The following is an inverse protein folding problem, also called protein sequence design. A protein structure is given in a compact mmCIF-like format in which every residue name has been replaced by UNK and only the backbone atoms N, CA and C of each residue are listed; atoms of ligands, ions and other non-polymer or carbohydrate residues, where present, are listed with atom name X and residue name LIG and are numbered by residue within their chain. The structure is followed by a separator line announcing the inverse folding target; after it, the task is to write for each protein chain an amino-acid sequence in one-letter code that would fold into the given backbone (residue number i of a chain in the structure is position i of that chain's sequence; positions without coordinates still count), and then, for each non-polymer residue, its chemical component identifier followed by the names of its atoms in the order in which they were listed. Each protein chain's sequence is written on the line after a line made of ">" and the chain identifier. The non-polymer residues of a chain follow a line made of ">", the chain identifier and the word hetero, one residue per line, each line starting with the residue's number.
data_IF_414358746120
#
_entry.id   IF_414358746120
#
_cell.length_a   1.000
_cell.length_b   1.000
_cell.length_c   1.000
_cell.angle_alpha   90.00
_cell.angle_beta   90.00
_cell.angle_gamma   90.00
#
_symmetry.space_group_name_H-M   'P 1'
#
loop_
_entity.id
_entity.type
_entity.pdbx_description
1 polymer ?
#
# COMPACT_ATOMS: atom_id res chain seq x y z
N UNK A 1 -13.13 -5.43 -25.08
CA UNK A 1 -12.62 -6.30 -24.34
C UNK A 1 -11.71 -5.02 -23.67
N UNK A 2 -11.82 -4.63 -22.61
CA UNK A 2 -11.54 -3.37 -21.51
C UNK A 2 -9.57 -3.99 -21.25
N UNK A 3 -8.78 -3.06 -21.57
CA UNK A 3 -7.38 -3.43 -21.23
C UNK A 3 -7.45 -3.33 -19.95
N UNK A 4 -7.24 -4.54 -18.97
CA UNK A 4 -6.60 -5.04 -17.75
C UNK A 4 -6.01 -3.57 -17.56
N UNK A 5 -5.83 -2.73 -16.65
CA UNK A 5 -4.96 -1.57 -16.54
C UNK A 5 -4.32 -2.31 -15.15
N UNK A 6 -2.65 -2.69 -15.65
CA UNK A 6 -2.61 -3.50 -14.97
C UNK A 6 -1.51 -2.35 -13.83
N UNK A 7 -1.64 -2.30 -12.79
CA UNK A 7 -1.10 -1.64 -11.73
C UNK A 7 0.16 -2.03 -11.06
N UNK A 8 1.36 -2.03 -11.35
CA UNK A 8 2.75 -2.17 -10.84
C UNK A 8 3.42 -1.21 -9.63
N UNK A 9 3.67 -1.75 -8.68
CA UNK A 9 3.66 -1.10 -7.54
C UNK A 9 5.31 -1.44 -5.90
N UNK A 10 5.77 -1.41 -5.77
CA UNK A 10 6.61 -1.92 -4.71
C UNK A 10 6.40 -1.58 -3.45
N UNK A 11 6.23 -2.91 -2.43
CA UNK A 11 6.62 -2.71 -1.20
C UNK A 11 8.03 -2.63 -0.48
N UNK A 12 8.02 -1.96 0.45
CA UNK A 12 9.24 -2.10 1.37
C UNK A 12 8.96 -2.29 2.95
N UNK A 13 8.94 -3.53 3.25
CA UNK A 13 9.52 -3.70 4.82
C UNK A 13 10.68 -4.49 5.41
N UNK A 14 10.93 -4.13 6.43
CA UNK A 14 12.21 -5.21 6.94
C UNK A 14 13.42 -5.33 6.20
N UNK A 15 13.77 -3.87 5.44
CA UNK A 15 14.74 -4.06 4.55
C UNK A 15 14.48 -5.00 3.21
N UNK A 16 12.97 -5.81 2.86
CA UNK A 16 12.83 -6.52 1.70
C UNK A 16 11.86 -5.62 1.05
N UNK A 17 12.09 -5.75 -0.46
CA UNK A 17 11.29 -5.24 -1.56
C UNK A 17 10.64 -6.34 -2.17
N UNK A 18 9.30 -6.51 -2.12
CA UNK A 18 8.19 -6.89 -3.03
C UNK A 18 7.49 -6.51 -4.48
N UNK A 19 8.06 -6.44 -5.53
CA UNK A 19 7.09 -6.04 -6.00
C UNK A 19 5.88 -6.75 -6.58
N UNK A 20 4.56 -5.86 -6.44
CA UNK A 20 3.13 -6.46 -6.57
C UNK A 20 2.93 -5.93 -8.28
N UNK A 21 2.12 -6.79 -8.50
CA UNK A 21 1.13 -7.01 -9.48
C UNK A 21 -0.12 -6.72 -9.21
N UNK A 22 -0.99 -5.81 -9.83
CA UNK A 22 -2.40 -5.94 -9.32
C UNK A 22 -3.64 -4.97 -10.10
N UNK A 23 -4.97 -4.81 -9.99
CA UNK A 23 -5.69 -4.30 -10.92
C UNK A 23 -6.33 -3.39 -9.51
N UNK A 24 -7.67 -2.29 -10.76
CA UNK A 24 -8.07 -1.33 -9.87
C UNK A 24 -8.93 -1.81 -9.07
N UNK A 25 -9.77 -3.63 -9.78
CA UNK A 25 -10.95 -3.87 -8.73
C UNK A 25 -10.30 -5.20 -7.88
N UNK A 26 -8.88 -5.53 -7.58
CA UNK A 26 -8.47 -7.00 -7.14
C UNK A 26 -8.70 -6.57 -5.25
N UNK A 27 -8.37 -5.04 -4.92
CA UNK A 27 -8.17 -4.77 -3.97
C UNK A 27 -8.91 -3.67 -3.26
N UNK A 28 -9.62 -3.47 -2.46
CA UNK A 28 -10.41 -2.24 -2.44
C UNK A 28 -9.54 -1.10 -1.60
N UNK A 29 -8.61 -1.20 -0.74
CA UNK A 29 -7.45 -0.31 -0.33
C UNK A 29 -5.94 -0.74 -0.06
N UNK A 30 -5.12 0.11 -0.12
CA UNK A 30 -3.74 -0.15 -0.22
C UNK A 30 -3.36 -1.09 1.07
N UNK A 31 -4.57 -1.26 2.22
CA UNK A 31 -4.13 -1.48 3.56
C UNK A 31 -4.63 -3.25 3.05
N UNK A 32 -5.44 -3.66 2.04
CA UNK A 32 -6.10 -5.02 2.15
C UNK A 32 -4.93 -5.54 1.19
N UNK A 33 -4.28 -4.86 0.39
CA UNK A 33 -3.19 -5.20 -0.67
C UNK A 33 -1.99 -5.65 0.38
N UNK A 34 -1.88 -4.70 1.16
CA UNK A 34 -0.69 -4.97 1.82
C UNK A 34 -0.79 -6.24 3.38
N UNK A 35 -1.74 -6.21 3.50
CA UNK A 35 -2.26 -7.64 4.27
C UNK A 35 -2.20 -8.85 3.90
N UNK A 36 -2.78 -8.74 2.73
CA UNK A 36 -2.41 -10.27 1.64
C UNK A 36 -1.32 -10.78 1.48
N UNK A 37 -0.25 -9.86 0.53
CA UNK A 37 1.02 -9.76 0.69
C UNK A 37 1.83 -10.16 2.40
N UNK A 38 1.99 -9.38 2.84
CA UNK A 38 3.29 -9.33 3.79
C UNK A 38 2.47 -10.23 5.40
N UNK A 39 0.97 -10.35 5.57
CA UNK A 39 0.34 -10.47 6.18
C UNK A 39 0.93 -9.98 8.26
N UNK A 40 1.64 -8.96 7.77
CA UNK A 40 2.25 -8.08 9.12
C UNK A 40 1.16 -8.32 10.47
N UNK A 41 1.74 -8.86 11.24
CA UNK A 41 1.36 -8.75 12.37
C UNK A 41 0.65 -7.11 12.80
N UNK A 42 -0.18 -6.80 13.71
CA UNK A 42 -0.71 -5.74 14.13
C UNK A 42 -1.07 -4.47 13.32
N UNK A 43 -0.71 -4.72 11.93
CA UNK A 43 -1.15 -3.77 10.65
C UNK A 43 -2.48 -3.85 10.25
N UNK A 44 -2.85 -2.94 10.59
CA UNK A 44 -4.73 -2.61 10.14
C UNK A 44 -5.38 -2.99 11.42
N UNK A 45 -5.57 -3.02 12.59
CA UNK A 45 -6.13 -3.53 13.58
C UNK A 45 -7.39 -3.21 13.43
N UNK A 46 -8.09 -1.92 12.94
CA UNK A 46 -9.13 -1.76 12.96
C UNK A 46 -10.47 -2.02 11.74
N UNK A 47 -9.28 -3.02 11.25
CA UNK A 47 -10.29 -3.21 9.83
C UNK A 47 -10.61 -2.05 8.31
N UNK A 48 -9.79 -1.41 8.68
CA UNK A 48 -9.41 0.27 7.70
C UNK A 48 -11.13 1.13 8.77
N UNK A 49 -11.76 1.09 9.79
CA UNK A 49 -12.40 1.97 10.31
C UNK A 49 -11.67 3.48 10.44
N UNK A 50 -10.21 3.72 10.05
CA UNK A 50 -9.73 4.73 10.59
C UNK A 50 -9.78 5.17 11.61
N UNK A 51 -9.28 4.20 12.88
CA UNK A 51 -9.58 4.76 14.27
C UNK A 51 -8.24 4.13 14.90
N UNK A 52 -7.45 3.24 14.40
CA UNK A 52 -6.07 2.53 15.08
C UNK A 52 -4.52 3.33 14.64
N UNK A 53 -5.07 4.06 13.32
CA UNK A 53 -3.31 4.42 12.90
C UNK A 53 -2.27 3.28 12.83
N UNK A 54 -2.94 2.20 12.56
CA UNK A 54 -2.02 0.93 12.69
C UNK A 54 -1.85 0.87 11.23
N UNK A 55 -2.26 1.11 10.19
CA UNK A 55 -1.96 0.75 9.13
C UNK A 55 -1.30 2.11 7.93
N UNK A 56 -0.59 2.87 8.96
CA UNK A 56 0.58 3.76 8.35
C UNK A 56 1.38 3.65 7.30
N UNK A 57 1.53 4.36 6.33
CA UNK A 57 2.75 3.85 5.26
C UNK A 57 3.16 5.00 4.61
N UNK A 58 3.88 5.94 3.94
CA UNK A 58 4.42 6.84 3.02
C UNK A 58 4.40 6.07 1.63
N UNK A 59 4.12 6.85 0.93
CA UNK A 59 3.69 6.35 -0.50
C UNK A 59 5.04 7.89 -1.16
N UNK A 60 6.10 6.96 -1.97
CA UNK A 60 6.56 7.98 -3.14
C UNK A 60 6.50 7.60 -4.32
N UNK A 61 6.52 8.38 -5.21
CA UNK A 61 6.35 8.45 -6.85
C UNK A 61 7.85 8.46 -7.48
N UNK A 62 8.30 7.66 -8.67
CA UNK A 62 9.11 7.69 -9.24
C UNK A 62 9.76 9.11 -9.66
N UNK A 63 8.96 10.20 -9.66
CA UNK A 63 9.07 11.64 -10.23
C UNK A 63 8.78 12.66 -9.18
N UNK A 64 8.86 12.12 -8.04
CA UNK A 64 8.68 13.02 -6.72
C UNK A 64 9.64 12.61 -5.23
N UNK A 65 10.53 13.68 -4.79
CA UNK A 65 10.97 12.83 -3.83
C UNK A 65 10.57 13.56 -2.35
N UNK A 66 9.17 13.59 -2.37
CA UNK A 66 8.17 13.94 -1.76
C UNK A 66 7.86 12.77 -1.19
N UNK A 67 7.97 12.21 0.12
CA UNK A 67 6.99 11.08 0.71
C UNK A 67 5.89 11.41 1.33
N UNK A 68 4.56 11.18 0.83
CA UNK A 68 3.36 11.43 1.55
C UNK A 68 3.32 10.07 2.86
N UNK A 69 3.00 10.70 4.16
CA UNK A 69 2.83 9.47 5.15
C UNK A 69 1.10 9.82 5.24
N UNK A 70 0.27 8.49 5.01
CA UNK A 70 -0.95 8.21 4.82
C UNK A 70 -1.32 6.62 5.80
N UNK A 71 -2.62 6.77 5.92
CA UNK A 71 -3.06 5.60 6.19
C UNK A 71 -3.93 4.78 5.22
N UNK A 72 -3.16 3.72 5.01
CA UNK A 72 -3.26 3.12 3.86
C UNK A 72 -4.95 2.53 3.91
N UNK A 73 -5.54 2.11 4.76
CA UNK A 73 -6.54 2.26 4.69
C UNK A 73 -7.79 3.16 4.05
N UNK A 74 -6.98 4.12 3.96
CA UNK A 74 -8.15 5.75 3.30
C UNK A 74 -7.56 5.13 1.10
N UNK A 75 -6.84 5.03 1.42
CA UNK A 75 -5.78 4.48 -0.31
C UNK A 75 -6.49 3.81 -1.22
N UNK A 76 -7.24 4.24 -2.03
CA UNK A 76 -7.91 3.23 -3.16
C UNK A 76 -6.99 2.73 -3.95
N UNK A 77 -6.74 1.71 -4.74
CA UNK A 77 -6.16 1.10 -5.91
C UNK A 77 -6.55 2.08 -7.33
N UNK A 78 -5.83 2.31 -7.75
CA UNK A 78 -5.56 3.25 -8.41
C UNK A 78 -4.43 3.15 -9.99
N UNK A 79 -4.99 3.92 -10.92
CA UNK A 79 -3.43 4.26 -11.57
C UNK A 79 -2.55 5.47 -11.06
N UNK A 80 -2.48 5.75 -10.08
CA UNK A 80 -2.25 6.98 -9.30
C UNK A 80 -1.02 5.81 -8.76
N UNK A 81 -1.10 5.06 -8.09
CA UNK A 81 -0.31 3.99 -7.48
C UNK A 81 0.61 3.25 -8.55
N UNK A 82 0.70 3.36 -9.94
CA UNK A 82 1.55 2.89 -10.96
C UNK A 82 2.83 3.67 -10.60
N UNK A 83 3.69 2.85 -10.50
CA UNK A 83 5.09 2.83 -10.11
C UNK A 83 5.53 3.10 -8.69
N UNK A 84 4.51 3.36 -7.69
CA UNK A 84 4.68 3.54 -6.61
C UNK A 84 5.37 2.93 -5.23
N UNK A 85 6.07 3.54 -4.81
CA UNK A 85 7.07 2.90 -3.71
C UNK A 85 6.28 3.17 -2.37
N UNK A 86 5.73 1.79 -1.95
CA UNK A 86 5.07 2.08 -0.42
C UNK A 86 6.21 1.35 0.79
N UNK A 87 6.22 2.58 1.53
CA UNK A 87 7.46 1.87 2.99
C UNK A 87 6.43 1.93 4.32
N UNK A 88 7.08 0.37 4.85
CA UNK A 88 5.39 0.21 5.55
C UNK A 88 6.72 0.17 7.07
N UNK A 89 6.54 0.96 8.05
CA UNK A 89 7.71 1.00 9.14
C UNK A 89 7.16 -0.12 9.96
N UNK A 90 8.92 -0.65 10.83
CA UNK A 90 8.87 -1.91 11.11
C UNK A 90 8.77 -1.72 12.53
N UNK A 91 8.84 -0.47 13.08
CA UNK A 91 9.09 -0.29 14.66
C UNK A 91 6.95 0.15 15.28
N UNK A 92 6.37 0.33 14.46
CA UNK A 92 4.62 0.98 15.10
C UNK A 92 4.12 -0.19 15.32
N UNK A 93 4.21 -0.96 14.98
CA UNK A 93 3.48 -2.54 15.53
C UNK A 93 4.16 -3.53 16.21
#
# INVERSE_FOLDING_TARGET
>A
MEAKNTILLTLYYRNESYQVQTNTKQYHSLMTLILDHLAIPGFGLCCGMGSCGTCLVQISNAHSSFKQTVLACGIQINDELANAHIFIPDNVY
#
